data_IF_249331978939
#
_entry.id   IF_249331978939
#
_cell.length_a   1.000
_cell.length_b   1.000
_cell.length_c   1.000
_cell.angle_alpha   90.00
_cell.angle_beta   90.00
_cell.angle_gamma   90.00
#
_symmetry.space_group_name_H-M   'P 1'
#
loop_
_entity.id
_entity.type
_entity.pdbx_description
1 polymer ?
#
# COMPACT_ATOMS: atom_id res chain seq x y z
N UNK A 1 -20.86 69.33 -20.19
CA UNK A 1 -20.57 67.67 -20.00
C UNK A 1 -20.24 67.14 -21.43
N UNK A 2 -18.86 66.90 -21.01
CA UNK A 2 -17.51 66.03 -21.96
C UNK A 2 -17.92 64.57 -21.56
N UNK A 3 -19.04 64.01 -22.41
CA UNK A 3 -19.15 62.39 -22.68
C UNK A 3 -17.48 61.57 -22.80
N UNK A 4 -17.12 61.42 -21.19
CA UNK A 4 -15.86 60.09 -21.51
C UNK A 4 -16.18 58.76 -22.02
N UNK A 5 -15.38 58.48 -23.73
CA UNK A 5 -15.65 56.98 -24.20
C UNK A 5 -15.20 56.23 -23.28
N UNK A 6 -15.70 54.72 -23.34
CA UNK A 6 -15.05 53.90 -22.13
C UNK A 6 -13.55 53.35 -23.24
N UNK A 7 -12.78 53.29 -23.03
CA UNK A 7 -11.50 52.74 -23.48
C UNK A 7 -11.72 51.23 -23.96
N UNK A 8 -11.47 50.62 -24.81
CA UNK A 8 -11.39 49.00 -24.98
C UNK A 8 -10.84 48.42 -24.03
N UNK A 9 -11.25 47.20 -23.67
CA UNK A 9 -10.87 46.28 -22.57
C UNK A 9 -9.49 45.65 -23.32
N UNK A 10 -8.43 45.72 -22.58
CA UNK A 10 -7.20 44.69 -23.38
C UNK A 10 -7.02 43.44 -22.44
N UNK A 11 -7.74 41.87 -23.11
CA UNK A 11 -7.38 40.95 -22.25
C UNK A 11 -5.58 40.63 -22.52
N UNK A 12 -5.15 39.83 -21.41
CA UNK A 12 -3.70 39.51 -21.61
C UNK A 12 -3.78 38.22 -22.63
N UNK A 13 -2.47 37.98 -23.53
CA UNK A 13 -2.63 37.30 -24.45
C UNK A 13 -2.61 35.59 -24.04
N UNK A 14 -3.15 34.92 -24.80
CA UNK A 14 -3.78 33.40 -24.24
C UNK A 14 -2.09 32.73 -23.87
N UNK A 15 -2.22 32.30 -22.65
CA UNK A 15 -0.97 31.40 -22.24
C UNK A 15 -1.02 29.88 -23.47
N UNK A 16 0.15 29.68 -23.75
CA UNK A 16 0.25 28.71 -24.90
C UNK A 16 -0.03 27.65 -24.12
N UNK A 17 -0.45 26.93 -25.15
CA UNK A 17 -1.56 25.93 -24.38
C UNK A 17 -0.50 24.57 -24.03
N UNK A 18 -0.97 24.09 -22.56
CA UNK A 18 0.13 23.11 -22.17
C UNK A 18 -0.11 22.17 -22.86
N UNK A 19 1.07 20.68 -22.83
CA UNK A 19 0.90 20.08 -24.06
C UNK A 19 -0.15 18.95 -23.02
N UNK A 20 -1.18 18.18 -23.89
CA UNK A 20 -1.81 17.30 -23.43
C UNK A 20 -2.07 16.41 -22.74
N UNK A 21 -2.06 16.63 -21.25
CA UNK A 21 -2.44 15.35 -20.03
C UNK A 21 -2.44 14.21 -20.89
N UNK A 22 -1.44 13.54 -21.40
CA UNK A 22 -1.84 12.11 -22.05
C UNK A 22 -1.25 11.40 -20.54
N UNK A 23 -2.53 10.86 -20.48
CA UNK A 23 -1.89 9.24 -18.78
C UNK A 23 -1.13 8.47 -19.92
N UNK A 24 0.18 7.93 -19.26
CA UNK A 24 0.62 6.85 -19.64
C UNK A 24 -0.08 5.65 -19.79
N UNK A 25 -0.44 5.10 -21.13
CA UNK A 25 -0.99 3.90 -20.62
C UNK A 25 -0.06 2.81 -20.60
N UNK A 26 -1.02 2.23 -19.74
CA UNK A 26 -0.57 0.81 -18.72
C UNK A 26 -0.71 -0.14 -19.84
N UNK A 27 0.49 -0.48 -20.22
CA UNK A 27 0.34 -1.90 -21.34
C UNK A 27 -0.21 -2.73 -20.43
N UNK A 28 -1.63 -3.23 -20.86
CA UNK A 28 -2.26 -4.42 -20.46
C UNK A 28 -1.51 -5.13 -21.05
N UNK A 29 -1.43 -6.44 -20.75
CA UNK A 29 -0.07 -8.09 -21.28
C UNK A 29 -1.30 -7.71 -22.30
N UNK A 30 -1.08 -8.66 -23.47
CA UNK A 30 -1.75 -8.58 -24.87
C UNK A 30 -2.29 -10.15 -24.35
N UNK A 31 -3.32 -10.61 -25.10
CA UNK A 31 -4.30 -11.97 -24.73
C UNK A 31 -3.04 -12.59 -25.45
N UNK A 32 -2.29 -12.83 -26.18
CA UNK A 32 -1.34 -13.16 -26.82
C UNK A 32 -0.55 -13.60 -26.01
N UNK A 33 0.04 -12.85 -25.57
CA UNK A 33 1.34 -13.15 -24.24
C UNK A 33 0.74 -13.97 -23.08
N UNK A 34 -0.96 -13.90 -23.02
CA UNK A 34 -1.27 -14.72 -21.63
C UNK A 34 -1.42 -16.21 -22.35
N UNK A 35 -1.90 -16.52 -23.91
CA UNK A 35 -1.95 -17.65 -23.87
C UNK A 35 -0.56 -18.10 -24.42
N UNK A 36 0.67 -17.41 -24.44
CA UNK A 36 1.89 -18.52 -24.78
C UNK A 36 2.33 -18.62 -23.55
N UNK A 37 2.05 -17.72 -22.36
CA UNK A 37 2.65 -17.95 -21.17
C UNK A 37 1.81 -18.72 -20.28
N UNK A 38 0.50 -19.22 -20.65
CA UNK A 38 -0.32 -20.52 -20.54
C UNK A 38 0.45 -21.66 -21.17
N UNK A 39 0.48 -21.72 -22.55
CA UNK A 39 1.00 -22.62 -23.56
C UNK A 39 2.19 -23.40 -22.68
N UNK A 40 3.33 -22.49 -22.60
CA UNK A 40 4.88 -22.37 -21.77
C UNK A 40 4.38 -23.27 -20.23
N UNK A 41 3.40 -23.40 -19.56
CA UNK A 41 3.48 -23.78 -18.44
C UNK A 41 3.09 -24.74 -18.69
N UNK A 42 2.00 -24.82 -19.72
CA UNK A 42 1.19 -26.93 -19.95
C UNK A 42 2.78 -27.58 -20.65
N UNK A 43 3.41 -27.33 -21.26
CA UNK A 43 4.84 -27.69 -21.42
C UNK A 43 5.34 -28.14 -20.69
N UNK A 44 5.87 -27.54 -19.47
CA UNK A 44 6.50 -27.40 -18.36
C UNK A 44 6.25 -28.44 -17.64
N UNK A 45 4.93 -28.25 -16.97
CA UNK A 45 4.25 -29.30 -16.11
C UNK A 45 4.11 -30.62 -17.06
N UNK A 46 3.55 -30.72 -18.26
CA UNK A 46 4.24 -32.21 -19.04
C UNK A 46 5.41 -32.42 -18.87
N UNK A 47 6.68 -31.77 -19.18
CA UNK A 47 8.19 -32.43 -18.97
C UNK A 47 8.13 -32.84 -17.21
N UNK A 48 8.14 -32.16 -16.81
CA UNK A 48 8.02 -32.46 -14.89
C UNK A 48 7.46 -33.16 -15.16
N UNK A 49 6.07 -33.73 -15.49
CA UNK A 49 5.33 -35.34 -15.25
C UNK A 49 5.85 -36.70 -15.78
N UNK A 50 6.49 -36.35 -16.63
CA UNK A 50 6.82 -37.24 -17.63
C UNK A 50 8.47 -37.66 -16.96
N UNK A 51 9.31 -36.78 -16.48
CA UNK A 51 10.70 -36.74 -15.67
C UNK A 51 10.61 -37.19 -14.19
N UNK A 52 9.25 -37.04 -13.93
CA UNK A 52 8.30 -37.44 -12.07
C UNK A 52 8.14 -38.71 -12.27
N UNK A 53 7.15 -39.24 -13.64
CA UNK A 53 6.63 -40.49 -13.37
C UNK A 53 6.88 -41.27 -14.72
N UNK A 54 6.71 -42.92 -14.70
CA UNK A 54 6.70 -43.44 -15.76
C UNK A 54 5.15 -43.48 -16.44
N UNK A 55 5.00 -43.78 -17.45
CA UNK A 55 3.43 -44.61 -18.21
C UNK A 55 2.35 -44.86 -17.40
N UNK A 56 3.12 -45.74 -16.34
CA UNK A 56 1.98 -46.58 -15.72
C UNK A 56 1.55 -45.69 -13.68
N UNK A 57 2.55 -44.69 -13.88
CA UNK A 57 2.12 -43.34 -12.46
C UNK A 57 2.95 -44.37 -11.41
N UNK A 58 3.98 -44.82 -12.10
CA UNK A 58 5.22 -45.16 -10.69
C UNK A 58 5.73 -43.90 -11.05
N UNK A 59 6.13 -43.31 -9.35
CA UNK A 59 6.89 -42.18 -9.15
C UNK A 59 8.69 -42.55 -9.50
N UNK A 60 9.79 -42.21 -10.29
CA UNK A 60 10.62 -41.89 -10.81
C UNK A 60 11.05 -41.12 -9.42
N UNK A 61 12.71 -41.54 -9.01
CA UNK A 61 13.22 -41.49 -7.67
C UNK A 61 13.56 -39.72 -8.22
N UNK A 62 12.71 -38.60 -7.42
CA UNK A 62 13.34 -37.46 -7.78
C UNK A 62 14.33 -36.52 -7.11
N UNK A 63 14.82 -35.85 -7.84
CA UNK A 63 16.55 -35.26 -7.39
C UNK A 63 15.84 -33.92 -6.37
N UNK A 64 16.15 -34.55 -4.81
CA UNK A 64 16.13 -34.14 -3.83
C UNK A 64 16.50 -32.39 -3.84
N UNK A 65 17.63 -31.82 -4.56
CA UNK A 65 17.81 -30.93 -5.02
C UNK A 65 16.88 -29.89 -5.69
N UNK A 66 16.73 -30.62 -6.68
CA UNK A 66 15.35 -30.10 -8.21
C UNK A 66 14.02 -29.86 -7.10
N UNK A 67 13.45 -30.43 -6.00
CA UNK A 67 12.58 -30.27 -4.72
C UNK A 67 12.86 -28.83 -4.18
N UNK A 68 14.04 -29.22 -3.60
CA UNK A 68 14.64 -27.53 -2.57
C UNK A 68 14.14 -26.38 -3.91
N UNK A 69 14.69 -26.42 -5.15
CA UNK A 69 15.02 -25.56 -6.13
C UNK A 69 13.23 -24.94 -5.97
N UNK A 70 12.41 -26.03 -6.32
CA UNK A 70 11.10 -25.70 -6.99
C UNK A 70 10.11 -25.31 -5.87
N UNK A 71 10.45 -25.91 -4.32
CA UNK A 71 10.12 -25.38 -3.30
C UNK A 71 9.97 -23.65 -3.02
N UNK A 72 11.36 -23.54 -3.19
CA UNK A 72 12.01 -22.17 -2.69
C UNK A 72 11.22 -21.21 -4.39
N UNK A 73 11.26 -21.53 -5.37
CA UNK A 73 10.80 -20.85 -6.51
C UNK A 73 9.04 -20.57 -6.03
N UNK A 74 8.60 -21.47 -5.97
CA UNK A 74 7.12 -21.65 -5.44
C UNK A 74 6.71 -20.71 -4.36
N UNK A 75 7.97 -20.54 -2.92
CA UNK A 75 7.25 -19.74 -2.19
C UNK A 75 7.62 -18.22 -2.61
N UNK A 76 8.47 -17.58 -3.78
CA UNK A 76 8.75 -16.73 -4.25
C UNK A 76 7.24 -16.62 -5.22
N UNK A 77 6.87 -16.98 -5.86
CA UNK A 77 6.15 -16.67 -6.86
C UNK A 77 4.80 -16.37 -5.75
N UNK A 78 4.72 -17.59 -4.48
CA UNK A 78 3.15 -17.52 -3.35
C UNK A 78 3.31 -15.53 -2.87
N UNK A 79 4.66 -15.29 -3.01
CA UNK A 79 5.02 -13.98 -2.40
C UNK A 79 4.86 -12.81 -3.23
N UNK A 80 4.71 -12.60 -4.42
CA UNK A 80 4.94 -12.01 -5.50
C UNK A 80 3.32 -12.22 -6.07
N UNK A 81 2.60 -13.24 -5.77
CA UNK A 81 1.13 -13.45 -5.59
C UNK A 81 0.51 -12.48 -4.77
N UNK A 82 1.01 -12.65 -3.79
CA UNK A 82 0.18 -11.61 -2.27
C UNK A 82 0.33 -10.43 -2.15
N UNK A 83 1.48 -9.72 -2.91
CA UNK A 83 1.70 -8.68 -3.20
C UNK A 83 0.97 -7.84 -4.40
N UNK A 84 0.49 -8.61 -4.95
CA UNK A 84 0.16 -7.88 -6.47
C UNK A 84 -1.64 -7.89 -6.12
N UNK A 85 -2.18 -8.97 -5.24
CA UNK A 85 -3.24 -9.30 -4.64
C UNK A 85 -3.60 -8.28 -3.63
N UNK A 86 -2.78 -7.97 -2.79
CA UNK A 86 -2.72 -6.42 -1.78
C UNK A 86 -2.84 -5.04 -2.87
N UNK A 87 -1.77 -5.14 -3.59
CA UNK A 87 -2.09 -4.08 -4.47
C UNK A 87 -3.44 -4.02 -5.52
N UNK A 88 -3.75 -4.92 -5.65
CA UNK A 88 -4.72 -4.88 -6.69
C UNK A 88 -5.93 -4.24 -5.64
N UNK A 89 -6.36 -4.76 -4.33
CA UNK A 89 -7.48 -4.32 -3.45
C UNK A 89 -7.09 -2.44 -2.88
N UNK A 90 -5.29 -2.21 -2.95
CA UNK A 90 -5.22 -0.81 -3.06
C UNK A 90 -5.99 -0.22 -3.94
N UNK A 91 -6.04 -0.73 -5.37
CA UNK A 91 -6.82 0.13 -6.29
C UNK A 91 -7.74 -0.17 -6.48
N UNK A 92 -8.55 -1.04 -6.06
CA UNK A 92 -10.29 -1.02 -6.23
C UNK A 92 -10.80 -0.18 -5.12
N UNK A 93 -10.02 -0.19 -3.68
CA UNK A 93 -10.30 1.05 -2.62
C UNK A 93 -10.46 2.40 -3.61
N UNK A 94 -9.48 2.83 -4.21
CA UNK A 94 -9.27 4.01 -5.09
C UNK A 94 -10.31 4.13 -5.94
N UNK A 95 -10.60 3.23 -6.83
CA UNK A 95 -11.07 3.16 -7.70
C UNK A 95 -12.95 3.36 -7.28
N UNK A 96 -13.02 2.65 -6.23
CA UNK A 96 -14.54 3.10 -5.83
C UNK A 96 -14.61 4.47 -4.72
N UNK A 97 -13.81 4.92 -5.00
CA UNK A 97 -13.36 6.03 -3.61
C UNK A 97 -14.25 7.30 -4.83
N UNK A 98 -13.37 6.64 -6.16
CA UNK A 98 -13.46 8.15 -7.12
C UNK A 98 -14.79 7.79 -8.13
N UNK A 99 -15.50 6.68 -8.03
CA UNK A 99 -17.24 6.54 -8.37
C UNK A 99 -17.86 7.07 -7.49
N UNK A 100 -17.52 6.95 -6.05
CA UNK A 100 -18.60 7.86 -5.07
C UNK A 100 -18.12 9.83 -5.49
N UNK A 101 -17.17 9.70 -5.51
CA UNK A 101 -16.78 11.45 -5.95
C UNK A 101 -17.47 11.66 -7.09
N UNK A 102 -17.29 11.11 -8.08
CA UNK A 102 -17.53 11.41 -9.83
C UNK A 102 -19.95 11.13 -9.76
N UNK A 103 -20.56 9.88 -9.00
CA UNK A 103 -21.85 10.01 -8.34
C UNK A 103 -22.16 11.29 -7.72
N UNK A 104 -21.46 11.90 -6.52
CA UNK A 104 -22.08 13.08 -6.08
C UNK A 104 -21.57 14.23 -6.87
N UNK A 105 -20.66 14.62 -7.98
CA UNK A 105 -20.41 15.81 -8.77
C UNK A 105 -21.62 15.50 -9.76
N UNK A 106 -22.34 14.38 -10.55
CA UNK A 106 -23.34 13.99 -11.04
C UNK A 106 -24.18 14.44 -10.57
N UNK A 107 -24.95 13.98 -9.08
CA UNK A 107 -25.96 14.83 -8.72
C UNK A 107 -26.02 15.81 -8.33
N UNK A 108 -25.03 16.78 -8.18
CA UNK A 108 -24.97 18.23 -7.90
C UNK A 108 -24.91 18.92 -9.51
N UNK A 109 -24.67 18.42 -10.94
CA UNK A 109 -24.83 18.58 -11.54
C UNK A 109 -25.87 18.71 -12.11
N UNK A 110 -26.83 17.44 -12.05
CA UNK A 110 -27.89 17.38 -11.88
C UNK A 110 -29.47 18.75 -11.54
N UNK A 111 -28.90 18.93 -10.11
CA UNK A 111 -29.60 19.49 -9.08
C UNK A 111 -29.49 21.34 -9.90
N UNK A 112 -28.07 21.32 -10.35
CA UNK A 112 -27.61 22.76 -11.14
C UNK A 112 -28.60 22.95 -12.63
N UNK A 113 -28.78 21.78 -13.15
CA UNK A 113 -28.87 21.80 -14.93
C UNK A 113 -30.57 21.81 -14.56
N UNK A 114 -31.47 21.38 -13.26
CA UNK A 114 -33.28 21.56 -13.37
C UNK A 114 -33.49 22.87 -12.56
N UNK A 115 -32.24 23.48 -11.71
CA UNK A 115 -32.50 24.91 -11.10
C UNK A 115 -32.10 25.64 -12.51
N UNK A 116 -31.33 25.67 -13.68
CA UNK A 116 -31.45 26.45 -15.01
C UNK A 116 -32.14 26.11 -15.84
N UNK A 117 -32.76 25.18 -15.69
CA UNK A 117 -34.12 24.73 -16.21
C UNK A 117 -35.51 25.20 -16.48
N UNK A 118 -35.50 25.41 -14.61
CA UNK A 118 -36.77 26.09 -14.10
C UNK A 118 -36.51 28.10 -14.23
N UNK A 119 -35.18 28.20 -14.52
CA UNK A 119 -35.04 29.89 -14.74
C UNK A 119 -35.09 29.95 -15.97
N UNK A 120 -34.97 28.90 -16.71
CA UNK A 120 -34.97 29.27 -18.30
C UNK A 120 -36.59 29.24 -18.85
N UNK A 121 -37.13 28.13 -18.09
CA UNK A 121 -39.01 28.33 -18.32
C UNK A 121 -39.63 29.33 -18.03
N UNK A 122 -39.05 30.16 -16.43
CA UNK A 122 -39.49 31.33 -16.34
C UNK A 122 -39.24 32.33 -16.90
N UNK A 123 -38.32 32.56 -17.88
CA UNK A 123 -37.65 32.75 -19.04
C UNK A 123 -38.83 33.53 -20.03
N UNK A 124 -38.82 32.52 -20.55
CA UNK A 124 -39.08 31.66 -21.68
C UNK A 124 -40.80 31.80 -22.04
N UNK A 125 -41.09 31.58 -20.72
CA UNK A 125 -42.60 31.80 -20.19
C UNK A 125 -43.26 33.02 -20.19
N UNK A 126 -43.47 33.71 -21.29
CA UNK A 126 -43.74 35.06 -21.18
C UNK A 126 -44.48 35.93 -20.03
N UNK A 127 -44.08 36.24 -18.98
CA UNK A 127 -44.39 37.00 -18.16
C UNK A 127 -43.91 37.72 -16.68
N UNK A 128 -43.98 38.85 -16.94
CA UNK A 128 -42.71 39.87 -15.98
C UNK A 128 -42.26 39.13 -14.85
N UNK A 129 -41.21 40.17 -15.13
CA UNK A 129 -40.42 39.85 -13.61
C UNK A 129 -40.80 40.17 -12.35
N UNK A 130 -41.77 38.76 -12.24
CA UNK A 130 -42.49 38.81 -11.11
C UNK A 130 -41.45 37.73 -10.17
N UNK A 131 -41.30 38.55 -9.09
CA UNK A 131 -40.61 38.06 -7.41
C UNK A 131 -41.11 36.16 -7.48
N UNK A 132 -39.84 35.85 -7.27
CA UNK A 132 -40.46 34.28 -6.82
C UNK A 132 -41.59 34.14 -5.92
N UNK A 133 -42.39 33.07 -6.55
CA UNK A 133 -43.06 32.73 -5.60
C UNK A 133 -43.02 32.59 -4.31
N UNK A 134 -43.80 32.97 -2.87
CA UNK A 134 -43.56 33.04 -1.72
C UNK A 134 -43.11 31.34 -1.66
N UNK A 135 -43.65 30.27 -2.15
CA UNK A 135 -43.36 29.03 -1.91
C UNK A 135 -42.40 28.52 -2.47
N UNK A 136 -41.47 29.13 -3.83
CA UNK A 136 -40.70 28.87 -4.67
C UNK A 136 -39.63 29.19 -3.37
N UNK A 137 -39.42 30.68 -2.93
CA UNK A 137 -38.50 31.61 -2.03
C UNK A 137 -38.48 30.14 -0.84
N UNK A 138 -39.51 30.04 -0.44
CA UNK A 138 -39.28 29.20 0.59
C UNK A 138 -38.42 27.49 0.38
N UNK A 139 -38.88 26.98 -0.79
CA UNK A 139 -37.85 25.56 -1.62
C UNK A 139 -36.78 25.97 -1.69
N UNK A 140 -36.16 27.77 -2.04
CA UNK A 140 -34.90 28.10 -2.35
C UNK A 140 -34.15 28.12 -1.13
N UNK A 141 -34.76 28.47 0.10
CA UNK A 141 -34.46 28.70 1.60
C UNK A 141 -33.89 27.37 2.02
N UNK A 142 -34.94 26.46 2.02
CA UNK A 142 -34.97 24.87 2.50
C UNK A 142 -33.87 24.29 1.70
N UNK A 143 -33.53 24.50 0.65
CA UNK A 143 -32.07 24.04 -0.11
C UNK A 143 -30.79 24.49 0.22
N UNK A 144 -30.80 25.86 0.48
CA UNK A 144 -29.71 26.19 0.82
C UNK A 144 -29.34 26.04 2.26
N UNK A 145 -30.55 25.68 3.35
CA UNK A 145 -30.28 25.09 4.14
C UNK A 145 -29.56 24.30 4.37
N UNK A 146 -30.50 22.95 3.44
CA UNK A 146 -29.70 21.29 3.33
C UNK A 146 -28.35 21.47 2.55
N UNK A 147 -28.21 22.41 1.85
CA UNK A 147 -26.43 22.43 1.00
C UNK A 147 -25.59 23.01 2.04
N UNK A 148 -25.70 23.79 3.22
CA UNK A 148 -25.14 24.53 4.63
C UNK A 148 -25.19 23.31 5.03
N UNK A 149 -25.84 22.77 5.87
CA UNK A 149 -25.90 21.28 6.64
C UNK A 149 -25.01 19.95 5.88
N UNK A 150 -24.96 19.79 4.67
CA UNK A 150 -24.11 19.04 3.93
C UNK A 150 -23.27 19.70 4.14
N UNK A 151 -22.25 20.70 3.86
CA UNK A 151 -21.04 21.41 4.05
C UNK A 151 -20.61 21.41 4.93
N UNK A 152 -21.20 21.35 6.00
CA UNK A 152 -20.58 21.73 7.34
C UNK A 152 -20.47 19.94 7.77
N UNK A 153 -21.52 19.06 8.05
CA UNK A 153 -21.30 17.83 7.62
C UNK A 153 -19.58 17.44 6.76
N UNK A 154 -19.26 17.22 5.54
CA UNK A 154 -18.26 17.04 5.18
C UNK A 154 -17.47 17.81 5.63
N UNK A 155 -17.59 19.05 5.98
CA UNK A 155 -16.08 19.85 7.05
C UNK A 155 -15.70 19.21 8.62
N UNK A 156 -16.72 18.74 8.60
CA UNK A 156 -16.78 17.61 10.08
C UNK A 156 -15.95 16.48 9.72
N UNK A 157 -16.47 16.01 8.79
CA UNK A 157 -15.96 14.71 8.10
C UNK A 157 -14.59 14.59 7.88
N UNK A 158 -13.98 15.83 6.97
CA UNK A 158 -12.56 15.66 6.49
C UNK A 158 -11.75 16.02 7.55
N UNK A 159 -12.37 16.84 8.74
CA UNK A 159 -11.66 17.12 9.92
C UNK A 159 -11.01 15.88 10.94
N UNK A 160 -12.63 15.14 11.04
CA UNK A 160 -12.06 13.60 12.13
C UNK A 160 -11.08 13.11 10.89
N UNK A 161 -11.34 12.96 9.85
CA UNK A 161 -10.59 11.82 8.89
C UNK A 161 -9.12 12.57 9.61
N UNK A 162 -8.57 13.97 9.11
CA UNK A 162 -6.98 14.32 9.53
C UNK A 162 -6.79 14.17 10.93
N UNK A 163 -7.92 14.22 12.00
CA UNK A 163 -7.14 13.55 13.12
C UNK A 163 -6.95 12.70 13.18
N UNK A 164 -7.70 11.92 12.39
CA UNK A 164 -7.49 10.18 12.89
C UNK A 164 -6.05 9.84 12.27
N UNK A 165 -5.65 10.63 11.15
CA UNK A 165 -4.11 10.27 10.27
C UNK A 165 -3.28 10.96 10.90
N UNK A 166 -3.44 11.99 11.97
CA UNK A 166 -2.31 12.37 12.90
C UNK A 166 -2.28 11.60 14.11
N UNK A 167 -3.37 11.00 14.46
CA UNK A 167 -3.07 9.99 15.91
C UNK A 167 -2.58 8.67 15.07
N UNK A 168 -2.68 8.52 13.64
CA UNK A 168 -2.10 7.19 12.84
C UNK A 168 -0.68 7.21 12.95
N UNK A 169 0.42 8.55 12.48
CA UNK A 169 1.63 9.17 11.96
C UNK A 169 2.19 9.13 13.85
N UNK A 170 0.98 9.52 14.95
CA UNK A 170 1.67 9.65 16.14
C UNK A 170 1.96 8.36 16.77
N UNK A 171 1.24 7.44 16.48
CA UNK A 171 1.01 6.10 17.02
C UNK A 171 2.35 5.03 16.17
N UNK A 172 2.80 5.06 14.81
CA UNK A 172 4.04 5.04 13.90
C UNK A 172 4.79 5.16 15.02
N UNK A 173 5.01 7.04 14.88
CA UNK A 173 6.25 7.38 15.49
C UNK A 173 6.63 6.74 17.05
N UNK A 174 5.50 6.38 17.94
CA UNK A 174 5.74 6.01 19.36
C UNK A 174 6.28 4.74 18.81
N UNK A 175 5.47 3.44 18.13
CA UNK A 175 6.19 2.24 17.77
C UNK A 175 7.50 2.46 16.80
N UNK A 176 7.61 2.97 16.29
CA UNK A 176 9.45 3.36 15.52
C UNK A 176 10.25 3.31 16.89
N UNK A 177 10.04 4.17 17.83
CA UNK A 177 11.00 4.47 19.18
C UNK A 177 10.51 3.27 20.22
N UNK A 178 9.44 2.62 20.44
CA UNK A 178 10.03 1.51 21.23
C UNK A 178 10.19 0.39 20.59
N UNK A 179 10.49 0.28 18.99
CA UNK A 179 11.10 -0.96 18.43
C UNK A 179 12.69 -0.22 18.39
N UNK A 180 13.01 0.49 18.79
CA UNK A 180 14.50 1.05 18.87
C UNK A 180 15.05 0.80 19.84
N UNK A 181 13.99 1.32 20.72
CA UNK A 181 14.86 1.09 22.13
C UNK A 181 14.43 -0.43 22.94
N UNK A 182 13.84 -1.34 21.83
CA UNK A 182 14.12 -2.78 22.10
C UNK A 182 14.97 -3.33 21.64
N UNK A 183 15.12 -2.54 20.41
CA UNK A 183 17.20 -3.34 19.74
C UNK A 183 18.41 -3.11 20.48
N UNK A 184 18.13 -1.65 20.99
CA UNK A 184 19.68 -1.01 21.98
C UNK A 184 19.31 -2.19 23.38
N UNK A 185 18.08 -2.36 23.78
CA UNK A 185 18.36 -3.23 25.06
C UNK A 185 18.45 -4.65 24.45
N UNK A 186 17.88 -5.51 23.05
CA UNK A 186 18.91 -6.76 22.99
C UNK A 186 20.51 -6.41 22.61
N UNK A 187 20.87 -5.71 22.13
CA UNK A 187 21.92 -5.33 22.13
C UNK A 187 23.02 -5.26 23.31
N UNK A 188 22.30 -4.04 24.54
CA UNK A 188 22.78 -4.24 26.11
C UNK A 188 23.11 -5.68 26.65
N UNK A 189 22.02 -6.31 26.61
CA UNK A 189 22.00 -8.18 26.79
C UNK A 189 22.87 -9.00 26.14
N UNK A 190 22.85 -8.79 24.74
CA UNK A 190 23.92 -9.73 24.14
C UNK A 190 25.54 -9.12 24.72
N UNK A 191 26.09 -7.80 24.85
CA UNK A 191 26.70 -7.34 25.46
C UNK A 191 27.35 -7.62 26.72
N UNK A 192 26.14 -7.41 27.83
CA UNK A 192 26.48 -8.65 29.38
C UNK A 192 26.59 -10.02 28.98
N UNK A 193 26.01 -10.42 28.36
CA UNK A 193 25.78 -11.90 28.39
C UNK A 193 27.63 -12.16 27.78
N UNK A 194 27.92 -11.99 26.89
CA UNK A 194 29.19 -12.12 26.55
C UNK A 194 30.41 -11.75 27.55
N UNK A 195 29.93 -10.43 28.60
CA UNK A 195 30.73 -10.30 29.33
C UNK A 195 31.05 -11.15 30.40
N UNK A 196 29.67 -11.62 31.13
CA UNK A 196 29.55 -12.59 31.39
C UNK A 196 30.15 -13.79 31.40
N UNK A 197 29.66 -14.45 30.16
CA UNK A 197 30.97 -15.48 29.62
C UNK A 197 32.43 -15.40 29.69
N UNK A 198 32.82 -13.80 29.59
CA UNK A 198 34.39 -13.96 29.72
C UNK A 198 34.91 -14.07 31.22
N UNK A 199 33.60 -13.62 31.81
CA UNK A 199 33.97 -13.73 32.97
C UNK A 199 34.39 -15.01 34.02
N UNK A 200 33.00 -16.01 33.43
CA UNK A 200 32.73 -17.02 33.51
C UNK A 200 34.08 -18.14 33.51
N UNK A 201 34.43 -18.02 32.25
CA UNK A 201 35.78 -18.37 31.36
C UNK A 201 36.81 -17.91 32.02
N UNK A 202 37.05 -16.56 32.67
CA UNK A 202 38.47 -16.45 33.38
C UNK A 202 38.30 -16.86 34.56
N UNK A 203 37.03 -17.88 35.45
CA UNK A 203 36.96 -18.28 36.72
C UNK A 203 37.42 -19.53 36.84
N UNK A 204 36.82 -19.94 35.29
CA UNK A 204 37.25 -21.01 35.52
C UNK A 204 38.41 -21.64 35.12
N UNK A 205 39.27 -20.68 34.62
CA UNK A 205 40.61 -20.74 34.11
C UNK A 205 41.57 -20.55 35.48
N UNK A 206 41.25 -19.63 36.51
CA UNK A 206 41.76 -19.38 37.25
C UNK A 206 41.48 -20.55 38.55
N UNK A 207 40.51 -21.34 38.38
CA UNK A 207 39.94 -22.27 39.39
C UNK A 207 41.16 -23.85 38.80
N UNK A 208 40.84 -24.16 37.33
CA UNK A 208 41.91 -24.73 36.71
C UNK A 208 43.30 -24.94 37.09
N UNK A 209 43.92 -23.55 37.40
CA UNK A 209 45.30 -23.45 37.75
C UNK A 209 45.54 -23.93 39.31
N UNK A 210 44.74 -23.98 39.96
CA UNK A 210 44.67 -24.57 41.19
C UNK A 210 44.58 -25.89 41.75
N UNK A 211 43.59 -26.69 40.58
CA UNK A 211 43.13 -27.94 41.08
C UNK A 211 43.40 -28.42 39.20
N UNK A 212 44.25 -29.66 39.95
CA UNK A 212 45.01 -30.19 38.44
C UNK A 212 43.40 -31.37 37.80
N UNK A 213 42.49 -31.91 38.18
CA UNK A 213 41.60 -32.32 37.92
C UNK A 213 39.92 -31.66 36.98
N UNK A 214 40.06 -29.96 37.99
CA UNK A 214 39.67 -29.17 36.93
C UNK A 214 40.39 -28.73 35.40
N UNK A 215 41.82 -28.68 35.57
CA UNK A 215 42.65 -28.38 34.44
C UNK A 215 42.21 -29.24 33.47
N UNK A 216 42.54 -30.51 33.75
CA UNK A 216 42.25 -31.98 32.67
C UNK A 216 40.80 -31.87 32.49
N UNK A 217 40.03 -31.24 33.10
CA UNK A 217 38.55 -31.02 32.40
C UNK A 217 38.32 -30.02 31.63
N UNK A 218 39.30 -28.92 31.83
CA UNK A 218 38.83 -27.90 30.71
C UNK A 218 39.78 -28.05 29.28
N UNK A 219 40.96 -28.34 29.46
CA UNK A 219 41.56 -29.30 28.42
C UNK A 219 40.89 -30.00 27.40
N UNK A 220 40.30 -31.12 28.39
CA UNK A 220 39.25 -32.00 27.45
C UNK A 220 38.10 -31.70 26.59
N UNK A 221 37.49 -30.67 27.17
CA UNK A 221 36.31 -29.28 26.38
C UNK A 221 36.97 -28.61 25.75
N UNK A 222 37.96 -27.66 25.47
CA UNK A 222 38.80 -27.68 24.62
C UNK A 222 39.43 -28.16 23.23
N UNK A 223 39.33 -30.01 23.69
CA UNK A 223 40.01 -30.41 22.79
C UNK A 223 38.93 -31.04 21.85
N UNK A 224 37.48 -30.96 22.60
CA UNK A 224 36.45 -31.64 22.26
C UNK A 224 35.62 -30.41 21.25
N UNK A 225 35.50 -29.18 21.34
CA UNK A 225 35.15 -28.03 20.88
C UNK A 225 35.99 -28.09 19.53
N UNK A 226 37.24 -27.95 19.38
CA UNK A 226 38.48 -28.36 18.66
C UNK A 226 37.70 -29.28 17.53
N UNK A 227 37.12 -30.12 17.49
CA UNK A 227 37.12 -31.56 16.98
C UNK A 227 35.28 -31.27 15.84
N UNK A 228 34.67 -30.26 16.98
CA UNK A 228 33.38 -29.92 16.41
C UNK A 228 33.16 -28.96 15.56
N UNK A 229 34.33 -28.50 14.43
CA UNK A 229 34.42 -27.30 13.85
C UNK A 229 34.01 -27.49 12.57
N UNK A 230 32.37 -27.67 12.18
CA UNK A 230 31.31 -27.90 11.64
C UNK A 230 32.36 -27.01 10.11
N UNK A 231 33.10 -26.49 9.79
CA UNK A 231 34.14 -26.15 9.06
C UNK A 231 35.40 -26.94 8.50
N UNK A 232 35.60 -28.19 8.79
CA UNK A 232 36.84 -28.64 8.04
C UNK A 232 36.46 -30.07 8.17
N UNK A 233 35.70 -30.17 6.82
CA UNK A 233 35.97 -31.43 6.06
C UNK A 233 36.89 -30.96 5.14
#
# INVERSE_FOLDING_TARGET
>A
MTQQTPGPIKFPPRREAEKPLVLPKRRLRSPFEVSEATAETQKTISEIRTATRNPWGEILGVDAQKVIQLETSLKQLSAKLEERERGLQDFEVRLSDRERDLAERETLLRARESLLEASRAKQTGGGDGAPLSHEEQAALEKLKAEVERQQTLLEEQRQALREREAFLDESEAKLFQKVQEHQEKETELEQRDEDLHRRERRIREKEAANDPKLAAALEAEKAAAKKYDEFRE
#
